data_IF_555317188167
#
_entry.id   IF_555317188167
#
_cell.length_a   1.000
_cell.length_b   1.000
_cell.length_c   1.000
_cell.angle_alpha   90.00
_cell.angle_beta   90.00
_cell.angle_gamma   90.00
#
_symmetry.space_group_name_H-M   'P 1'
#
loop_
_entity.id
_entity.type
_entity.pdbx_description
1 polymer ?
#
# COMPACT_ATOMS: atom_id res chain seq x y z
N UNK A 1 16.76 -29.91 34.82
CA UNK A 1 16.78 -28.87 34.08
C UNK A 1 15.19 -28.13 33.96
N UNK A 2 15.22 -26.87 34.19
CA UNK A 2 13.78 -26.89 34.24
C UNK A 2 13.32 -26.81 32.59
N UNK A 3 12.13 -26.74 31.99
CA UNK A 3 11.71 -26.68 30.66
C UNK A 3 11.64 -25.24 30.37
N UNK A 4 12.30 -25.25 28.92
CA UNK A 4 12.10 -24.04 28.66
C UNK A 4 11.34 -23.16 28.34
N UNK A 5 11.17 -21.90 29.00
CA UNK A 5 10.07 -20.94 28.59
C UNK A 5 10.10 -20.40 27.49
N UNK A 6 9.24 -20.69 26.16
CA UNK A 6 8.72 -20.72 24.68
C UNK A 6 8.39 -21.56 23.89
N UNK A 7 7.64 -21.64 23.03
CA UNK A 7 6.96 -22.21 22.09
C UNK A 7 8.18 -23.16 21.32
N UNK A 8 7.66 -24.29 20.73
CA UNK A 8 7.99 -24.95 19.85
C UNK A 8 8.16 -24.48 18.75
N UNK A 9 9.50 -24.46 17.87
CA UNK A 9 9.23 -24.04 16.94
C UNK A 9 10.16 -25.14 15.51
N UNK A 10 9.02 -25.77 15.25
CA UNK A 10 9.19 -27.10 14.22
C UNK A 10 9.62 -26.58 12.78
N UNK A 11 10.16 -27.37 11.81
CA UNK A 11 10.61 -27.16 10.84
C UNK A 11 12.21 -26.32 10.53
N UNK A 12 13.20 -26.22 11.59
CA UNK A 12 14.17 -25.10 11.48
C UNK A 12 15.38 -26.17 11.81
N UNK A 13 15.85 -25.94 10.91
CA UNK A 13 17.25 -26.80 10.60
C UNK A 13 18.18 -26.01 10.94
N UNK A 14 19.14 -27.28 11.49
CA UNK A 14 20.08 -26.80 12.65
C UNK A 14 21.44 -27.83 11.81
N UNK A 15 22.73 -27.42 11.79
CA UNK A 15 24.02 -28.38 11.08
C UNK A 15 24.82 -28.12 12.22
N UNK A 16 25.39 -29.40 12.73
CA UNK A 16 26.00 -29.26 13.45
C UNK A 16 28.07 -29.24 12.80
N UNK A 17 28.76 -28.91 12.99
CA UNK A 17 30.37 -28.68 12.06
C UNK A 17 31.45 -29.47 13.60
N UNK A 18 32.30 -30.70 13.91
CA UNK A 18 33.66 -30.87 14.59
C UNK A 18 34.25 -29.55 14.36
N UNK A 19 34.51 -29.16 15.16
CA UNK A 19 35.98 -28.28 15.52
C UNK A 19 37.21 -28.90 15.46
N UNK A 20 38.10 -27.87 14.40
CA UNK A 20 39.62 -28.81 14.36
C UNK A 20 40.63 -28.10 14.71
N UNK A 21 41.84 -28.87 15.36
CA UNK A 21 42.84 -28.22 15.34
C UNK A 21 43.44 -28.53 14.61
N UNK A 22 44.31 -27.63 13.33
CA UNK A 22 44.51 -27.95 12.35
C UNK A 22 43.76 -28.84 11.63
N UNK A 23 44.26 -29.93 11.20
CA UNK A 23 43.08 -31.08 10.23
C UNK A 23 42.94 -32.04 11.34
N UNK A 24 42.93 -31.82 12.36
CA UNK A 24 42.49 -33.07 13.59
C UNK A 24 41.38 -32.80 14.23
N UNK A 25 40.18 -33.41 14.58
CA UNK A 25 39.26 -33.46 15.60
C UNK A 25 39.79 -32.92 17.23
N UNK A 26 39.49 -31.96 17.80
CA UNK A 26 39.94 -31.59 18.95
C UNK A 26 39.93 -33.22 20.01
N UNK A 27 40.70 -33.72 20.65
CA UNK A 27 40.32 -34.71 21.09
C UNK A 27 40.33 -34.48 22.49
N UNK A 28 39.16 -34.15 22.69
CA UNK A 28 38.84 -34.30 24.54
C UNK A 28 38.55 -35.03 25.55
N UNK A 29 39.35 -36.33 25.24
CA UNK A 29 39.76 -37.40 26.26
C UNK A 29 41.04 -37.12 26.49
N UNK A 30 41.60 -36.24 26.23
CA UNK A 30 43.24 -35.51 26.91
C UNK A 30 42.77 -33.97 27.68
N UNK A 31 43.85 -33.81 28.40
CA UNK A 31 43.69 -32.32 29.03
C UNK A 31 44.48 -31.00 28.17
N UNK A 32 45.03 -31.56 27.72
CA UNK A 32 45.55 -30.53 26.35
C UNK A 32 43.96 -30.53 25.19
N UNK A 33 43.72 -31.33 24.58
CA UNK A 33 42.37 -31.41 24.22
C UNK A 33 41.38 -30.36 24.78
N UNK A 34 41.20 -30.53 26.11
CA UNK A 34 40.08 -29.63 26.64
C UNK A 34 40.81 -28.07 26.78
N UNK A 35 42.18 -27.69 27.13
CA UNK A 35 42.83 -26.85 27.26
C UNK A 35 42.52 -26.22 26.03
N UNK A 36 42.70 -26.83 24.42
CA UNK A 36 42.62 -26.63 23.24
C UNK A 36 41.07 -25.50 23.14
N UNK A 37 40.67 -26.80 23.13
CA UNK A 37 38.91 -26.61 23.31
C UNK A 37 38.45 -24.99 23.89
N UNK A 38 38.53 -24.61 25.22
CA UNK A 38 38.79 -23.47 26.16
C UNK A 38 38.95 -22.21 24.96
N UNK A 39 40.24 -22.67 24.57
CA UNK A 39 40.70 -21.49 23.64
C UNK A 39 40.47 -21.34 22.46
N UNK A 40 38.88 -22.02 21.87
CA UNK A 40 38.61 -21.92 20.84
C UNK A 40 37.69 -20.58 20.94
N UNK A 41 37.42 -19.86 20.11
CA UNK A 41 36.67 -18.51 19.89
C UNK A 41 35.81 -18.91 19.01
N UNK A 42 34.68 -18.13 18.85
CA UNK A 42 33.22 -18.51 17.98
C UNK A 42 33.90 -17.28 16.48
N UNK A 43 34.66 -16.51 16.94
CA UNK A 43 35.35 -15.73 15.27
C UNK A 43 36.15 -16.59 14.73
N UNK A 44 36.80 -17.79 15.58
CA UNK A 44 38.16 -18.62 14.64
C UNK A 44 37.18 -19.48 14.22
N UNK A 45 36.12 -20.43 14.33
CA UNK A 45 35.12 -21.52 13.28
C UNK A 45 34.07 -20.86 12.45
N UNK A 46 33.83 -19.66 12.96
CA UNK A 46 32.23 -18.94 12.14
C UNK A 46 32.85 -17.17 11.80
N UNK A 47 32.90 -17.12 10.56
CA UNK A 47 32.85 -15.49 10.58
C UNK A 47 32.49 -15.30 8.69
N UNK A 48 31.70 -13.91 8.71
CA UNK A 48 31.09 -13.37 7.75
C UNK A 48 29.75 -14.50 7.18
N UNK A 49 28.89 -14.80 8.21
CA UNK A 49 27.76 -15.70 8.04
C UNK A 49 28.04 -17.29 7.93
N UNK A 50 29.50 -17.53 7.85
CA UNK A 50 29.97 -19.24 7.47
C UNK A 50 30.82 -19.63 8.42
N UNK A 51 30.90 -20.96 8.37
CA UNK A 51 31.91 -22.21 9.27
C UNK A 51 33.44 -21.62 8.24
N UNK A 52 34.44 -21.70 9.16
CA UNK A 52 35.40 -21.23 8.45
C UNK A 52 35.73 -22.88 8.05
N UNK A 53 35.98 -23.40 7.03
CA UNK A 53 36.17 -24.42 6.48
C UNK A 53 37.57 -25.32 6.71
N UNK A 54 38.46 -24.37 7.18
CA UNK A 54 40.14 -25.12 7.40
C UNK A 54 39.57 -25.19 8.45
N UNK A 55 38.76 -24.94 9.74
CA UNK A 55 38.78 -25.45 11.37
C UNK A 55 37.49 -25.78 11.54
N UNK A 56 36.67 -26.46 10.19
CA UNK A 56 35.30 -27.60 11.01
C UNK A 56 35.57 -28.63 10.09
N UNK A 57 35.07 -29.86 10.21
CA UNK A 57 34.60 -31.37 9.72
C UNK A 57 33.23 -31.03 8.61
N UNK A 58 33.12 -32.09 8.44
CA UNK A 58 31.72 -32.09 7.24
C UNK A 58 30.64 -31.79 8.46
N UNK A 59 29.60 -31.06 7.67
CA UNK A 59 28.46 -30.80 8.74
C UNK A 59 27.79 -31.98 8.96
N UNK A 60 26.52 -31.92 9.83
CA UNK A 60 25.78 -33.15 10.43
C UNK A 60 24.12 -32.35 10.22
N UNK A 61 23.29 -32.51 9.88
CA UNK A 61 21.63 -31.53 10.00
C UNK A 61 20.36 -32.04 10.47
N UNK A 62 20.36 -31.33 10.87
CA UNK A 62 18.74 -32.03 11.37
C UNK A 62 17.77 -31.17 11.60
N UNK A 63 16.77 -31.16 11.55
CA UNK A 63 15.27 -30.23 11.11
C UNK A 63 14.33 -30.75 12.54
N UNK A 64 13.66 -29.47 13.31
CA UNK A 64 13.17 -29.46 14.08
C UNK A 64 11.62 -30.19 13.68
N UNK A 65 10.84 -31.03 14.31
CA UNK A 65 10.34 -32.02 14.56
C UNK A 65 9.11 -31.49 15.31
N UNK A 66 7.56 -31.78 15.21
CA UNK A 66 6.51 -31.17 15.52
C UNK A 66 6.33 -30.69 17.43
N UNK A 67 7.46 -31.71 17.75
CA UNK A 67 7.63 -30.71 19.01
C UNK A 67 8.77 -29.51 19.24
N UNK A 68 9.42 -28.85 18.16
CA UNK A 68 10.76 -28.36 18.26
C UNK A 68 11.92 -28.74 18.92
N UNK A 69 12.28 -30.07 18.06
CA UNK A 69 13.46 -30.30 18.59
C UNK A 69 14.30 -31.18 17.77
N UNK A 70 15.30 -31.06 17.13
CA UNK A 70 16.31 -31.73 16.43
C UNK A 70 17.73 -32.67 17.08
N UNK A 71 17.64 -34.05 16.93
CA UNK A 71 18.55 -34.58 17.17
C UNK A 71 19.33 -34.86 16.47
N UNK A 72 20.98 -34.77 17.00
CA UNK A 72 22.60 -35.10 16.61
C UNK A 72 22.60 -36.35 17.49
N UNK A 73 22.67 -37.79 16.44
CA UNK A 73 23.02 -39.05 16.70
C UNK A 73 24.84 -39.22 16.29
N UNK A 74 25.46 -40.03 17.35
CA UNK A 74 26.40 -40.65 17.12
C UNK A 74 27.78 -40.01 16.99
N UNK A 75 27.32 -38.35 17.70
CA UNK A 75 28.41 -37.52 17.44
C UNK A 75 30.00 -38.18 18.66
N UNK A 76 30.96 -37.61 18.05
CA UNK A 76 32.03 -38.35 18.91
C UNK A 76 32.73 -37.67 20.04
N UNK A 77 33.47 -37.73 21.09
CA UNK A 77 33.85 -36.22 21.53
C UNK A 77 34.36 -35.77 21.16
N UNK A 78 34.20 -34.02 21.41
CA UNK A 78 34.79 -33.06 20.63
C UNK A 78 34.12 -31.85 20.97
N UNK A 79 34.25 -30.77 20.64
CA UNK A 79 33.93 -29.25 20.41
C UNK A 79 33.01 -29.54 19.08
N UNK A 80 31.84 -28.70 19.16
CA UNK A 80 31.04 -28.77 17.84
C UNK A 80 30.58 -27.21 17.95
N UNK A 81 30.68 -26.58 16.95
CA UNK A 81 29.65 -25.49 15.86
C UNK A 81 28.82 -26.12 16.01
N UNK A 82 27.92 -25.45 16.16
CA UNK A 82 26.07 -25.52 15.77
C UNK A 82 26.05 -24.04 15.21
N UNK A 83 24.92 -24.10 14.22
CA UNK A 83 24.41 -23.38 12.94
C UNK A 83 22.89 -23.59 12.77
N UNK A 84 22.05 -22.84 13.10
CA UNK A 84 21.02 -22.26 13.04
C UNK A 84 20.91 -21.98 10.75
N UNK A 85 19.78 -22.44 10.17
CA UNK A 85 19.36 -22.02 8.97
C UNK A 85 19.52 -20.50 8.84
N UNK A 86 19.76 -19.96 7.73
CA UNK A 86 19.23 -18.42 7.82
C UNK A 86 17.79 -17.84 7.53
N UNK A 87 16.64 -18.90 7.33
CA UNK A 87 15.47 -18.30 7.33
C UNK A 87 14.81 -18.92 8.25
N UNK A 88 14.63 -18.97 9.40
CA UNK A 88 13.83 -20.21 10.16
C UNK A 88 12.37 -19.64 10.12
N UNK A 89 11.22 -20.34 9.98
CA UNK A 89 9.72 -19.99 10.22
C UNK A 89 8.71 -20.46 11.29
N UNK A 90 8.17 -19.73 12.00
CA UNK A 90 7.51 -20.27 12.80
C UNK A 90 6.41 -21.23 12.28
N UNK A 91 5.49 -22.15 12.66
CA UNK A 91 4.15 -22.97 12.54
C UNK A 91 3.08 -22.20 11.38
N UNK A 92 3.41 -20.81 11.54
CA UNK A 92 2.13 -20.33 10.82
C UNK A 92 3.14 -19.75 9.67
N UNK A 93 4.71 -19.85 9.14
CA UNK A 93 5.22 -19.43 8.05
C UNK A 93 5.88 -18.06 8.34
N UNK A 94 5.52 -17.55 9.43
CA UNK A 94 6.45 -16.24 9.46
C UNK A 94 8.09 -16.02 9.76
N UNK A 95 8.57 -15.70 8.91
CA UNK A 95 10.25 -15.32 9.26
C UNK A 95 10.56 -15.01 10.34
N UNK A 96 11.46 -15.58 11.29
CA UNK A 96 11.99 -16.04 12.10
C UNK A 96 13.87 -15.02 12.18
N UNK A 97 14.27 -14.45 13.32
CA UNK A 97 15.43 -13.79 13.39
C UNK A 97 16.12 -15.63 13.72
N UNK A 98 17.43 -16.11 13.44
CA UNK A 98 17.71 -17.12 13.88
C UNK A 98 18.80 -17.09 14.90
N UNK A 99 19.13 -18.28 15.87
CA UNK A 99 19.83 -18.10 16.74
C UNK A 99 21.20 -17.93 16.28
N UNK A 100 22.06 -17.12 17.64
CA UNK A 100 23.30 -17.07 17.01
C UNK A 100 24.12 -18.87 16.90
N UNK A 101 24.94 -18.46 16.01
CA UNK A 101 26.12 -19.62 15.86
C UNK A 101 26.65 -19.94 17.57
N UNK A 102 26.98 -20.99 17.92
CA UNK A 102 27.37 -21.38 19.28
C UNK A 102 28.40 -22.76 19.40
N UNK A 103 28.84 -22.28 20.12
CA UNK A 103 30.00 -23.69 20.73
C UNK A 103 29.45 -24.61 21.69
N UNK A 104 29.47 -25.79 21.23
CA UNK A 104 29.86 -26.87 22.26
C UNK A 104 30.30 -27.86 22.77
N UNK A 105 30.26 -28.34 23.90
CA UNK A 105 31.46 -29.64 23.90
C UNK A 105 29.90 -31.10 23.85
N UNK A 106 30.71 -32.00 23.86
CA UNK A 106 30.29 -33.19 23.55
C UNK A 106 31.26 -33.99 24.21
N UNK A 107 31.71 -34.96 25.20
CA UNK A 107 30.01 -34.65 26.58
C UNK A 107 30.27 -33.38 26.96
N UNK A 108 29.64 -32.65 27.88
CA UNK A 108 29.46 -31.63 28.52
C UNK A 108 29.47 -31.80 29.87
N UNK A 109 30.68 -30.89 30.75
CA UNK A 109 30.48 -31.31 32.26
C UNK A 109 29.25 -31.16 32.99
N UNK A 110 28.69 -32.20 33.55
CA UNK A 110 27.96 -31.81 34.26
C UNK A 110 27.86 -30.42 35.66
N UNK A 111 27.24 -29.62 35.73
CA UNK A 111 26.79 -28.32 36.32
C UNK A 111 27.22 -28.88 37.69
N UNK A 112 26.46 -29.82 37.94
CA UNK A 112 27.05 -30.57 39.84
C UNK A 112 28.23 -30.86 40.06
N UNK A 113 29.36 -30.77 39.25
CA UNK A 113 30.73 -31.06 39.15
C UNK A 113 30.84 -32.34 39.26
N UNK A 114 30.03 -33.20 39.26
CA UNK A 114 29.95 -35.04 39.62
C UNK A 114 30.09 -35.78 38.13
N UNK A 115 30.48 -35.38 36.94
CA UNK A 115 30.51 -36.61 36.33
C UNK A 115 30.28 -35.56 34.47
N UNK A 116 30.04 -36.27 33.59
CA UNK A 116 29.45 -36.05 32.17
C UNK A 116 28.13 -36.49 31.88
N UNK A 117 27.80 -35.40 30.98
CA UNK A 117 26.58 -35.47 30.23
C UNK A 117 26.64 -35.94 28.65
N UNK A 118 25.95 -37.49 28.42
CA UNK A 118 26.67 -37.95 27.12
C UNK A 118 25.48 -37.16 25.96
N UNK A 119 24.20 -36.91 27.22
CA UNK A 119 23.42 -36.21 25.93
C UNK A 119 23.25 -34.93 26.85
N UNK A 120 24.08 -33.92 25.56
CA UNK A 120 23.83 -32.20 25.59
C UNK A 120 22.72 -32.00 25.34
N UNK A 121 21.66 -31.02 25.74
CA UNK A 121 20.36 -30.24 25.69
C UNK A 121 20.84 -28.81 25.67
N UNK A 122 20.41 -28.36 24.33
CA UNK A 122 20.43 -26.87 24.25
C UNK A 122 19.66 -26.51 23.92
N UNK A 123 19.08 -25.28 23.88
CA UNK A 123 17.53 -24.48 23.91
C UNK A 123 18.35 -23.45 22.98
N UNK A 124 18.21 -22.63 21.60
CA UNK A 124 18.46 -21.58 20.73
C UNK A 124 17.07 -21.00 20.83
N UNK A 125 17.46 -19.66 21.34
CA UNK A 125 16.27 -19.02 21.02
C UNK A 125 15.92 -18.11 19.83
N UNK A 126 14.64 -18.47 18.86
CA UNK A 126 14.36 -17.56 17.51
C UNK A 126 13.76 -16.10 18.19
N UNK A 127 14.29 -15.15 17.39
CA UNK A 127 12.97 -13.68 17.57
C UNK A 127 11.92 -13.82 16.75
N UNK A 128 10.93 -13.73 17.17
CA UNK A 128 9.85 -13.08 16.40
C UNK A 128 10.28 -11.71 15.50
N UNK A 129 9.59 -11.56 14.14
CA UNK A 129 9.58 -10.49 13.84
C UNK A 129 8.25 -9.79 13.39
N UNK A 130 8.27 -8.50 13.91
CA UNK A 130 6.78 -7.90 13.54
C UNK A 130 6.35 -7.71 12.00
N UNK A 131 5.16 -8.07 11.88
CA UNK A 131 4.62 -7.77 10.48
C UNK A 131 4.74 -6.43 10.11
N UNK A 132 5.39 -6.13 8.96
CA UNK A 132 5.65 -4.55 8.29
C UNK A 132 3.66 -4.35 8.40
N UNK A 133 4.07 -2.94 8.46
CA UNK A 133 2.58 -2.05 8.33
C UNK A 133 2.62 -1.40 7.14
N UNK A 134 1.63 -1.52 5.93
CA UNK A 134 1.51 -0.59 4.47
C UNK A 134 0.56 0.20 4.94
N UNK A 135 0.61 1.44 4.14
CA UNK A 135 -0.62 2.56 4.10
C UNK A 135 -0.06 3.22 2.89
N UNK A 136 -1.52 3.80 2.48
CA UNK A 136 -1.52 4.39 1.16
C UNK A 136 -1.23 6.11 1.54
N UNK A 137 -0.53 6.55 0.92
CA UNK A 137 0.12 8.35 1.22
C UNK A 137 -0.18 8.95 0.33
N UNK A 138 -0.06 10.01 0.16
CA UNK A 138 -0.30 11.72 -1.12
C UNK A 138 1.00 11.77 -1.15
N UNK A 139 2.04 11.39 -2.24
CA UNK A 139 3.21 11.52 -2.66
C UNK A 139 3.46 13.79 -2.42
N UNK A 140 2.26 14.39 -2.91
CA UNK A 140 2.24 15.79 -2.80
C UNK A 140 1.24 15.79 -2.26
N UNK A 141 0.66 17.08 -2.17
CA UNK A 141 -0.02 18.07 -1.35
C UNK A 141 -1.11 17.62 -2.87
N UNK A 142 -2.26 16.75 -2.62
CA UNK A 142 -3.41 16.83 -3.01
C UNK A 142 -4.10 18.21 -3.79
N UNK A 143 -4.08 18.42 -5.45
CA UNK A 143 -4.90 19.56 -5.33
C UNK A 143 -6.12 19.70 -4.99
N UNK A 144 -6.65 21.53 -4.25
CA UNK A 144 -7.63 21.33 -3.41
C UNK A 144 -9.05 20.53 -4.62
N UNK A 145 -9.28 20.11 -3.93
CA UNK A 145 -10.53 18.85 -3.99
C UNK A 145 -10.61 17.82 -4.83
N UNK A 146 -8.88 17.14 -4.71
CA UNK A 146 -8.41 16.14 -5.26
C UNK A 146 -8.35 15.38 -3.97
N UNK A 147 -9.37 14.14 -3.99
CA UNK A 147 -8.80 12.88 -2.53
C UNK A 147 -7.92 11.88 -2.50
N UNK A 148 -7.29 11.78 -3.59
CA UNK A 148 -6.48 10.62 -3.36
C UNK A 148 -5.90 10.86 -5.36
N UNK A 149 -4.89 9.72 -5.83
CA UNK A 149 -4.02 9.57 -7.09
C UNK A 149 -5.65 8.72 -7.91
N UNK A 150 -5.97 9.75 -9.11
CA UNK A 150 -6.47 9.48 -10.17
C UNK A 150 -5.46 8.80 -11.38
N UNK A 151 -6.11 8.39 -11.98
CA UNK A 151 -5.27 8.25 -13.45
C UNK A 151 -4.34 9.02 -14.45
N UNK A 152 -2.91 8.48 -13.95
CA UNK A 152 -2.06 9.67 -14.39
C UNK A 152 -1.17 10.42 -13.46
N UNK A 153 -1.62 10.12 -12.31
CA UNK A 153 -1.26 11.03 -10.54
C UNK A 153 -0.58 9.84 -10.58
N UNK A 154 0.50 10.43 -9.47
CA UNK A 154 1.50 9.61 -8.34
C UNK A 154 0.71 9.15 -7.11
N UNK A 155 0.81 7.75 -6.70
CA UNK A 155 0.03 7.32 -5.75
C UNK A 155 1.57 6.53 -4.76
N UNK A 156 1.26 6.84 -3.01
CA UNK A 156 2.63 6.65 -2.60
C UNK A 156 2.44 5.48 -1.57
N UNK A 157 2.75 4.73 -1.69
CA UNK A 157 2.75 3.91 -0.27
C UNK A 157 4.04 3.77 0.50
N UNK A 158 3.54 3.92 1.84
CA UNK A 158 4.61 3.45 3.03
C UNK A 158 4.56 2.19 3.76
N UNK A 159 5.58 1.84 3.82
CA UNK A 159 6.11 0.25 4.43
C UNK A 159 7.08 0.61 5.77
N UNK A 160 5.98 0.43 6.53
CA UNK A 160 6.95 0.79 8.53
C UNK A 160 7.32 -0.63 8.88
N UNK A 161 8.38 -1.09 9.36
CA UNK A 161 8.70 -2.62 9.67
C UNK A 161 9.74 -2.17 10.72
N UNK A 162 9.36 -2.75 12.17
CA UNK A 162 10.12 -2.50 13.32
C UNK A 162 11.41 -3.47 13.09
N UNK A 163 12.60 -3.09 13.28
CA UNK A 163 14.03 -3.69 13.34
C UNK A 163 14.15 -4.77 14.41
N UNK A 164 13.97 -5.61 14.34
CA UNK A 164 13.57 -6.56 15.41
C UNK A 164 14.77 -6.95 16.09
N UNK A 165 14.97 -7.49 17.74
CA UNK A 165 15.66 -7.73 18.71
C UNK A 165 16.83 -8.87 18.28
N UNK A 166 18.00 -9.07 18.44
CA UNK A 166 19.10 -9.75 17.96
C UNK A 166 19.62 -10.38 19.42
N UNK A 167 20.13 -11.21 19.49
CA UNK A 167 21.20 -11.62 20.45
C UNK A 167 22.08 -10.60 20.34
N UNK A 168 22.72 -10.26 21.65
CA UNK A 168 23.90 -9.64 22.06
C UNK A 168 24.98 -10.16 21.28
N UNK A 169 25.60 -9.56 20.37
CA UNK A 169 26.86 -10.42 19.65
C UNK A 169 26.60 -11.08 18.44
N UNK A 170 25.61 -10.63 17.94
CA UNK A 170 24.80 -11.36 16.70
C UNK A 170 25.15 -10.13 15.53
N UNK A 171 24.90 -10.33 14.19
CA UNK A 171 24.90 -9.29 13.13
C UNK A 171 23.44 -9.72 12.01
N UNK A 172 23.33 -8.95 11.76
CA UNK A 172 22.00 -9.05 10.42
C UNK A 172 22.91 -9.42 9.33
N UNK A 173 22.67 -10.50 8.56
CA UNK A 173 23.52 -11.11 7.33
C UNK A 173 22.68 -10.26 6.21
N UNK A 174 21.32 -9.46 6.36
CA UNK A 174 20.61 -9.12 5.56
C UNK A 174 19.64 -8.52 6.20
N UNK A 175 18.61 -7.37 5.50
CA UNK A 175 17.41 -7.19 5.58
C UNK A 175 16.85 -6.47 4.21
N UNK A 176 15.82 -7.18 4.09
CA UNK A 176 15.25 -7.46 3.02
C UNK A 176 13.43 -6.59 3.03
N UNK A 177 13.32 -5.46 2.36
CA UNK A 177 12.11 -5.10 2.21
C UNK A 177 11.57 -5.35 0.21
N UNK A 178 10.45 -6.04 0.10
CA UNK A 178 10.19 -6.53 -0.77
C UNK A 178 8.56 -5.87 -1.32
N UNK A 179 8.16 -5.26 -2.68
CA UNK A 179 7.09 -4.77 -3.27
C UNK A 179 6.70 -5.22 -4.51
N UNK A 180 5.52 -6.25 -4.79
CA UNK A 180 5.05 -6.70 -5.80
C UNK A 180 3.68 -5.52 -6.10
N UNK A 181 3.97 -4.29 -6.60
CA UNK A 181 2.96 -3.38 -7.26
C UNK A 181 2.15 -4.41 -8.12
N UNK A 182 0.51 -3.80 -7.41
CA UNK A 182 -0.75 -4.25 -8.61
C UNK A 182 -0.41 -3.83 -10.08
N UNK A 183 -0.69 -4.41 -11.16
CA UNK A 183 -1.07 -4.37 -12.55
C UNK A 183 -1.64 -3.00 -12.76
N UNK A 184 -1.01 -2.15 -13.28
CA UNK A 184 -1.34 -0.60 -13.80
C UNK A 184 -0.75 0.60 -13.04
N UNK A 185 0.47 -0.01 -12.19
CA UNK A 185 1.31 1.39 -11.24
C UNK A 185 2.56 1.02 -12.33
N UNK A 186 3.06 1.86 -12.65
CA UNK A 186 4.02 2.43 -13.07
C UNK A 186 5.05 2.79 -12.86
N UNK A 187 6.46 3.12 -13.39
CA UNK A 187 7.59 4.35 -12.78
C UNK A 187 7.70 4.09 -11.54
N UNK A 188 8.33 3.36 -10.70
CA UNK A 188 8.35 2.83 -9.38
C UNK A 188 9.51 3.56 -8.98
N UNK A 189 9.46 4.29 -7.58
CA UNK A 189 10.41 5.80 -7.03
C UNK A 189 10.10 5.26 -5.71
N UNK A 190 11.58 4.85 -5.32
CA UNK A 190 11.89 4.86 -3.53
C UNK A 190 12.62 5.51 -2.93
N UNK A 191 12.23 5.78 -1.71
CA UNK A 191 13.21 6.34 -0.50
C UNK A 191 12.94 5.80 0.36
N UNK A 192 14.38 5.81 1.42
CA UNK A 192 13.92 4.69 2.45
C UNK A 192 14.85 5.85 3.81
N UNK A 193 14.25 5.50 4.91
CA UNK A 193 14.77 5.89 6.15
C UNK A 193 14.52 5.14 7.45
N UNK A 194 15.86 5.39 8.28
CA UNK A 194 15.91 4.65 9.32
C UNK A 194 15.49 5.66 10.98
N UNK A 195 15.00 5.81 11.56
CA UNK A 195 14.27 6.69 12.48
C UNK A 195 13.90 7.69 12.25
N UNK A 196 13.56 7.91 11.13
CA UNK A 196 13.35 9.69 10.15
C UNK A 196 14.88 9.92 9.66
N UNK A 197 16.07 9.26 9.70
CA UNK A 197 16.87 9.91 8.84
C UNK A 197 17.26 9.15 7.33
N UNK A 198 17.24 9.93 6.37
CA UNK A 198 17.28 9.13 4.60
C UNK A 198 18.69 8.31 5.17
N UNK A 199 18.06 7.55 4.36
CA UNK A 199 19.61 6.47 4.04
C UNK A 199 20.05 6.47 2.48
N UNK A 200 21.22 6.65 2.29
CA UNK A 200 21.83 7.07 0.97
C UNK A 200 21.87 5.35 -0.04
N UNK A 201 20.85 5.65 -1.16
CA UNK A 201 20.46 4.84 -2.27
C UNK A 201 22.39 4.22 -2.88
N UNK A 202 22.74 3.14 -2.76
CA UNK A 202 24.03 2.58 -3.44
C UNK A 202 24.87 2.42 -2.34
N UNK A 203 25.10 2.93 -0.90
CA UNK A 203 25.83 3.20 -0.15
C UNK A 203 25.08 2.43 1.21
N UNK A 204 24.00 2.47 1.73
CA UNK A 204 22.82 2.51 2.58
C UNK A 204 22.05 0.98 2.54
N UNK A 205 21.42 1.33 1.29
CA UNK A 205 20.56 0.03 0.66
C UNK A 205 20.42 -0.01 -0.95
N UNK A 206 20.91 -1.18 -1.42
CA UNK A 206 20.31 -1.18 -2.84
C UNK A 206 18.92 -1.62 -3.32
N UNK A 207 19.30 -0.47 -3.89
CA UNK A 207 17.18 -1.12 -4.71
C UNK A 207 17.52 -1.63 -6.29
N UNK A 208 17.04 -3.34 -6.40
CA UNK A 208 16.54 -3.32 -7.34
C UNK A 208 15.03 -3.61 -7.83
N UNK A 209 14.52 -3.43 -9.38
CA UNK A 209 13.16 -2.84 -10.08
C UNK A 209 13.21 -4.08 -11.23
N UNK A 210 12.32 -4.60 -11.39
CA UNK A 210 12.05 -5.95 -12.83
C UNK A 210 10.60 -5.81 -12.93
N UNK A 211 10.43 -6.43 -13.98
CA UNK A 211 8.75 -6.57 -14.29
C UNK A 211 8.67 -8.87 -13.81
N UNK A 212 7.49 -9.21 -13.09
CA UNK A 212 6.74 -10.47 -13.31
C UNK A 212 5.54 -9.89 -14.06
N UNK A 213 5.77 -10.98 -15.16
CA UNK A 213 4.51 -10.36 -16.51
C UNK A 213 4.32 -8.66 -16.18
N UNK A 214 2.94 -8.48 -15.97
CA UNK A 214 2.48 -6.49 -16.43
C UNK A 214 3.20 -5.70 -14.71
N UNK A 215 3.47 -6.28 -13.84
CA UNK A 215 3.38 -6.59 -12.59
C UNK A 215 4.99 -6.05 -12.28
N UNK A 216 5.11 -4.56 -11.46
CA UNK A 216 6.77 -4.18 -11.07
C UNK A 216 7.05 -4.80 -9.38
N UNK A 217 8.15 -5.43 -9.53
CA UNK A 217 8.78 -5.67 -7.94
C UNK A 217 9.83 -4.87 -7.85
N UNK A 218 9.94 -4.63 -6.82
CA UNK A 218 10.83 -2.95 -6.41
C UNK A 218 11.19 -4.60 -4.60
N UNK A 219 12.98 -4.56 -4.83
CA UNK A 219 13.81 -5.18 -3.74
C UNK A 219 14.34 -3.90 -2.92
N UNK A 220 14.44 -3.37 -1.60
CA UNK A 220 15.22 -2.66 -1.07
C UNK A 220 16.03 -3.65 -0.41
N UNK A 221 17.24 -3.48 -0.47
CA UNK A 221 17.88 -4.44 0.77
C UNK A 221 18.85 -3.67 1.61
N UNK A 222 18.98 -3.40 2.41
CA UNK A 222 20.24 -2.90 3.51
C UNK A 222 21.56 -3.44 3.21
N UNK A 223 22.46 -2.49 2.99
CA UNK A 223 23.89 -2.68 2.73
C UNK A 223 24.62 -1.83 3.86
N UNK A 224 26.07 -2.07 3.61
CA UNK A 224 26.90 -1.13 4.40
C UNK A 224 27.41 -1.15 5.80
N UNK A 225 27.61 0.38 6.44
CA UNK A 225 27.63 0.18 7.48
C UNK A 225 26.15 0.32 8.15
N UNK A 226 25.25 0.59 7.74
CA UNK A 226 23.55 0.41 7.82
C UNK A 226 23.39 -0.99 8.45
N UNK A 227 23.60 -2.19 7.88
CA UNK A 227 23.34 -3.88 7.68
C UNK A 227 24.55 -3.73 9.17
N UNK A 228 25.68 -3.77 9.28
CA UNK A 228 26.31 -3.87 10.13
C UNK A 228 25.86 -3.55 11.33
N UNK A 229 25.17 -2.18 11.49
CA UNK A 229 25.11 -1.98 12.84
C UNK A 229 23.36 -1.96 13.14
N UNK A 230 22.62 -2.69 12.09
CA UNK A 230 21.72 -2.37 12.26
C UNK A 230 21.41 -3.08 13.99
N UNK A 231 21.94 -4.12 14.40
CA UNK A 231 21.45 -4.51 15.91
C UNK A 231 21.08 -3.45 16.85
N UNK A 232 21.81 -2.38 16.75
CA UNK A 232 21.65 -0.71 17.78
C UNK A 232 20.82 -0.39 17.02
N UNK A 233 19.72 -0.09 16.62
CA UNK A 233 18.48 -0.04 16.11
C UNK A 233 17.67 -0.74 16.16
N UNK A 234 17.76 -1.86 16.83
CA UNK A 234 16.65 -2.52 17.54
C UNK A 234 15.48 -2.14 18.15
N UNK A 235 13.92 -2.28 17.74
CA UNK A 235 12.90 -1.22 18.11
C UNK A 235 12.84 -0.14 17.14
N UNK A 236 13.68 0.26 16.80
CA UNK A 236 13.48 1.31 15.64
C UNK A 236 12.77 0.92 14.44
N UNK A 237 11.96 2.10 13.39
CA UNK A 237 11.44 1.70 12.13
C UNK A 237 12.16 2.23 10.97
N UNK A 238 12.13 1.17 10.79
CA UNK A 238 13.00 1.53 8.86
C UNK A 238 11.78 1.45 8.15
N UNK A 239 11.74 2.82 7.80
CA UNK A 239 10.69 3.07 6.35
C UNK A 239 10.77 3.03 5.15
N UNK A 240 10.34 2.32 4.21
CA UNK A 240 10.16 2.71 3.28
C UNK A 240 9.09 3.05 2.19
N UNK A 241 9.48 4.50 1.55
CA UNK A 241 8.16 5.09 0.68
C UNK A 241 8.40 4.94 -0.51
N UNK A 242 7.59 4.40 -1.03
CA UNK A 242 7.08 4.21 -2.90
C UNK A 242 6.18 4.85 -3.21
N UNK A 243 6.49 5.18 -4.49
CA UNK A 243 5.83 6.08 -5.39
C UNK A 243 5.66 5.94 -6.95
N UNK A 244 4.79 5.65 -7.33
CA UNK A 244 4.35 5.00 -8.71
C UNK A 244 3.16 5.77 -8.95
N UNK A 245 3.14 5.92 -10.70
CA UNK A 245 2.00 6.31 -11.36
C UNK A 245 0.97 5.57 -11.70
N UNK A 246 -0.27 6.05 -11.41
CA UNK A 246 -1.32 5.29 -11.40
C UNK A 246 -1.57 5.56 -13.30
N UNK A 247 -1.67 3.96 -13.72
CA UNK A 247 -1.92 3.76 -15.10
C UNK A 247 -3.66 3.46 -15.55
N UNK A 248 -3.68 4.04 -16.39
CA UNK A 248 -5.21 3.50 -17.42
C UNK A 248 -5.66 1.86 -17.10
N UNK A 249 -6.88 1.72 -17.03
CA UNK A 249 -7.62 0.92 -16.72
C UNK A 249 -7.06 -0.08 -15.80
N UNK A 250 -7.54 0.67 -14.64
CA UNK A 250 -6.93 0.30 -13.24
C UNK A 250 -8.44 1.08 -12.73
N UNK A 251 -9.60 -0.40 -11.66
CA UNK A 251 -10.60 -0.73 -11.22
C UNK A 251 -10.14 -0.91 -9.91
N UNK A 252 -9.51 -1.72 -9.78
CA UNK A 252 -8.87 -1.43 -7.62
C UNK A 252 -7.43 -2.26 -7.70
N UNK A 253 -6.64 -1.34 -6.75
CA UNK A 253 -5.51 -1.60 -6.69
C UNK A 253 -5.33 -2.10 -5.49
N UNK A 254 -5.03 -3.36 -5.17
CA UNK A 254 -4.40 -4.28 -3.92
C UNK A 254 -2.47 -4.59 -3.63
N UNK A 255 -2.17 -3.68 -2.42
CA UNK A 255 -1.34 -3.77 -2.27
C UNK A 255 -0.47 -4.00 -0.88
N UNK A 256 0.33 -5.41 -1.14
CA UNK A 256 1.46 -6.05 -0.06
C UNK A 256 2.31 -5.84 -0.28
N UNK A 257 3.45 -6.05 0.80
CA UNK A 257 4.63 -5.72 0.94
C UNK A 257 5.14 -7.11 2.06
N UNK A 258 6.52 -7.30 1.40
CA UNK A 258 7.37 -8.70 2.72
C UNK A 258 8.31 -7.55 3.30
N UNK A 259 8.64 -8.30 4.50
CA UNK A 259 10.07 -8.32 5.10
C UNK A 259 10.56 -9.50 5.68
N UNK A 260 12.29 -9.82 5.26
CA UNK A 260 13.33 -10.31 5.48
C UNK A 260 14.25 -9.80 6.14
N UNK A 261 14.11 -10.61 7.37
CA UNK A 261 15.12 -10.02 8.24
C UNK A 261 16.83 -10.45 8.21
N UNK A 262 16.68 -11.48 7.09
CA UNK A 262 18.11 -12.49 6.77
C UNK A 262 17.93 -11.81 5.31
N UNK A 263 19.03 -11.91 4.81
CA UNK A 263 18.76 -12.22 2.94
C UNK A 263 19.43 -13.72 3.05
N UNK A 264 18.77 -14.81 1.93
CA UNK A 264 19.19 -16.05 1.71
C UNK A 264 20.21 -16.12 0.85
N UNK A 265 20.43 -15.10 0.25
CA UNK A 265 21.54 -14.92 -0.56
C UNK A 265 21.25 -14.56 -1.86
N UNK A 266 21.06 -15.52 -2.43
CA UNK A 266 20.51 -15.01 -4.36
C UNK A 266 19.11 -15.06 -4.50
N UNK A 267 18.51 -13.92 -4.84
CA UNK A 267 17.12 -14.11 -5.80
C UNK A 267 17.36 -14.26 -7.08
N UNK A 268 16.33 -14.78 -7.60
CA UNK A 268 16.51 -15.24 -9.42
C UNK A 268 15.68 -13.34 -9.65
N UNK A 269 16.16 -13.42 -11.12
CA UNK A 269 16.08 -11.83 -11.51
C UNK A 269 14.92 -11.63 -11.64
N UNK A 270 13.85 -12.93 -12.08
CA UNK A 270 12.48 -13.08 -12.33
C UNK A 270 11.71 -13.59 -10.84
N UNK A 271 12.21 -14.04 -9.61
CA UNK A 271 11.37 -14.22 -8.26
C UNK A 271 10.73 -13.16 -8.38
N UNK A 272 9.16 -14.15 -7.86
CA UNK A 272 7.85 -13.65 -7.44
C UNK A 272 7.63 -13.72 -5.71
N UNK A 273 7.54 -12.46 -5.25
CA UNK A 273 7.44 -12.34 -3.62
C UNK A 273 5.85 -13.37 -3.33
N UNK A 274 4.87 -13.30 -3.98
CA UNK A 274 3.74 -14.08 -4.30
C UNK A 274 3.91 -15.13 -4.48
N UNK A 275 4.43 -15.91 -5.25
CA UNK A 275 4.77 -16.95 -6.42
C UNK A 275 6.40 -17.46 -5.86
N UNK A 276 6.89 -17.84 -5.14
CA UNK A 276 8.47 -17.99 -4.90
C UNK A 276 8.77 -19.30 -5.39
N UNK A 277 8.05 -19.97 -5.71
CA UNK A 277 8.43 -21.25 -6.07
C UNK A 277 9.43 -21.91 -5.15
N UNK A 278 10.82 -22.54 -6.02
CA UNK A 278 11.78 -23.38 -5.05
C UNK A 278 12.83 -21.99 -4.62
N UNK A 279 12.28 -20.41 -4.93
CA UNK A 279 13.07 -19.28 -4.43
C UNK A 279 13.24 -19.61 -3.22
N UNK A 280 13.78 -17.90 -2.78
CA UNK A 280 13.46 -17.63 -1.45
C UNK A 280 12.42 -17.38 -0.72
N UNK A 281 11.67 -17.98 0.30
CA UNK A 281 10.70 -16.90 1.51
C UNK A 281 11.02 -15.85 0.98
N UNK A 282 9.86 -15.19 1.12
CA UNK A 282 9.97 -13.28 0.91
C UNK A 282 9.39 -12.86 2.51
N UNK A 283 9.42 -13.59 3.32
CA UNK A 283 9.30 -13.25 4.73
C UNK A 283 8.16 -12.97 5.07
N UNK A 284 7.67 -11.53 6.35
CA UNK A 284 6.54 -11.69 6.52
C UNK A 284 5.83 -10.73 5.75
N UNK A 285 4.34 -10.72 5.32
CA UNK A 285 3.58 -10.44 4.73
C UNK A 285 2.91 -8.98 5.70
N UNK A 286 2.90 -7.69 5.21
CA UNK A 286 1.97 -6.47 5.46
C UNK A 286 0.77 -7.05 5.49
N UNK A 287 -0.21 -6.00 6.20
CA UNK A 287 -1.77 -5.65 5.66
C UNK A 287 -1.39 -5.39 3.93
N UNK A 288 -2.94 -5.30 3.51
CA UNK A 288 -3.02 -4.96 2.08
C UNK A 288 -3.42 -3.61 2.40
N UNK A 289 -3.15 -3.01 1.74
CA UNK A 289 -3.85 -1.29 1.10
C UNK A 289 -5.21 -1.74 0.20
N UNK A 290 -5.76 -1.17 -0.11
CA UNK A 290 -6.57 -1.11 -1.16
C UNK A 290 -7.27 0.25 -1.63
N UNK A 291 -6.79 0.88 -2.98
CA UNK A 291 -7.97 1.63 -3.56
C UNK A 291 -8.40 1.24 -4.55
N UNK A 292 -9.71 2.21 -4.46
CA UNK A 292 -10.89 1.80 -5.63
C UNK A 292 -11.18 2.89 -6.64
N UNK A 293 -11.50 2.69 -7.56
CA UNK A 293 -11.19 3.87 -8.91
C UNK A 293 -12.62 3.77 -9.61
N UNK A 294 -12.95 4.65 -10.06
CA UNK A 294 -14.39 4.77 -11.01
C UNK A 294 -14.04 5.51 -12.29
N UNK A 295 -15.52 5.36 -13.08
CA UNK A 295 -15.72 5.81 -14.34
C UNK A 295 -17.06 6.30 -14.33
N UNK A 296 -17.14 7.44 -15.24
CA UNK A 296 -18.34 8.19 -15.34
C UNK A 296 -18.62 8.23 -16.96
N UNK A 297 -19.45 7.40 -17.74
CA UNK A 297 -19.86 7.55 -19.32
C UNK A 297 -20.45 9.08 -18.93
N UNK A 298 -20.52 10.17 -19.88
CA UNK A 298 -21.46 11.28 -19.98
C UNK A 298 -22.01 10.97 -21.44
N UNK A 299 -23.33 10.77 -21.54
CA UNK A 299 -24.35 10.85 -22.56
C UNK A 299 -24.86 12.38 -22.85
N UNK A 300 -24.50 13.34 -23.69
CA UNK A 300 -25.26 14.39 -23.72
C UNK A 300 -25.94 14.39 -25.35
N UNK A 301 -27.47 14.47 -25.02
CA UNK A 301 -28.93 14.51 -25.99
C UNK A 301 -29.50 16.02 -25.64
N UNK A 302 -30.39 16.21 -27.00
CA UNK A 302 -31.14 17.17 -26.78
C UNK A 302 -32.42 15.90 -26.12
N UNK A 303 -33.73 17.53 -26.03
CA UNK A 303 -35.23 16.71 -25.42
C UNK A 303 -35.62 15.48 -26.35
N UNK A 304 -35.28 15.15 -27.94
CA UNK A 304 -35.25 14.65 -28.67
C UNK A 304 -34.58 12.92 -28.92
N UNK A 305 -33.25 13.05 -28.01
CA UNK A 305 -32.48 11.96 -27.82
C UNK A 305 -31.77 12.00 -28.61
N UNK A 306 -31.50 13.10 -29.48
CA UNK A 306 -30.60 13.29 -30.51
C UNK A 306 -29.42 13.34 -29.63
N UNK A 307 -27.69 13.05 -29.82
CA UNK A 307 -26.76 13.28 -29.48
C UNK A 307 -26.11 14.30 -29.92
N UNK A 308 -25.36 14.72 -29.27
CA UNK A 308 -25.25 16.40 -28.95
C UNK A 308 -23.71 16.59 -28.80
N UNK A 309 -22.80 16.60 -29.66
CA UNK A 309 -21.04 17.09 -29.79
C UNK A 309 -20.64 18.21 -29.40
N UNK A 310 -19.54 18.25 -28.85
CA UNK A 310 -18.93 19.33 -28.28
C UNK A 310 -18.94 19.66 -27.26
N UNK A 311 -19.88 19.35 -26.57
CA UNK A 311 -19.84 19.51 -24.98
C UNK A 311 -18.46 19.51 -24.38
N UNK A 312 -18.46 20.36 -23.27
CA UNK A 312 -17.16 20.20 -22.43
C UNK A 312 -17.83 20.42 -21.20
N UNK A 313 -17.23 19.79 -19.93
CA UNK A 313 -17.08 19.20 -18.95
C UNK A 313 -16.12 19.43 -18.12
N UNK A 314 -16.02 20.11 -17.05
CA UNK A 314 -15.48 19.46 -15.39
C UNK A 314 -15.86 18.94 -14.60
N UNK A 315 -15.07 17.85 -13.98
CA UNK A 315 -15.22 17.01 -12.81
C UNK A 315 -14.93 17.85 -11.73
N UNK A 316 -16.03 17.59 -10.75
CA UNK A 316 -15.52 18.26 -8.94
C UNK A 316 -16.53 17.06 -8.23
N UNK A 317 -15.45 17.17 -6.96
CA UNK A 317 -16.53 16.91 -5.94
C UNK A 317 -18.04 17.40 -5.11
N UNK A 318 -18.63 16.78 -5.00
CA UNK A 318 -19.94 18.07 -4.52
C UNK A 318 -20.42 17.00 -3.00
N UNK A 319 -21.11 18.00 -2.53
CA UNK A 319 -22.60 17.92 -1.51
C UNK A 319 -23.66 18.29 -2.22
N UNK A 320 -24.26 17.48 -2.47
CA UNK A 320 -25.92 17.21 -3.39
C UNK A 320 -25.30 18.34 -4.35
N UNK A 321 -25.86 19.23 -4.91
CA UNK A 321 -25.32 19.95 -6.10
C UNK A 321 -24.19 21.32 -6.02
N UNK A 322 -23.95 20.97 -5.05
CA UNK A 322 -22.71 22.19 -4.82
C UNK A 322 -21.28 21.87 -4.73
N UNK A 323 -20.48 22.61 -5.89
CA UNK A 323 -19.22 22.14 -5.98
C UNK A 323 -18.39 22.02 -4.18
N UNK A 324 -17.56 21.42 -4.50
CA UNK A 324 -17.03 21.64 -2.86
C UNK A 324 -15.59 22.47 -3.17
N UNK A 325 -14.64 22.38 -4.53
CA UNK A 325 -13.87 23.71 -4.61
C UNK A 325 -14.03 23.89 -5.58
N UNK A 326 -13.33 25.05 -6.08
CA UNK A 326 -13.16 25.54 -7.70
C UNK A 326 -12.25 24.76 -8.95
N UNK A 327 -11.25 24.53 -8.25
CA UNK A 327 -10.38 23.50 -8.60
C UNK A 327 -11.27 22.11 -9.62
N UNK A 328 -11.13 21.69 -10.46
CA UNK A 328 -11.59 20.24 -11.28
C UNK A 328 -10.23 19.18 -10.84
N UNK A 329 -11.01 18.34 -10.33
CA UNK A 329 -10.62 16.80 -11.05
C UNK A 329 -9.86 17.01 -12.15
N UNK A 330 -8.30 16.32 -11.77
CA UNK A 330 -7.66 15.98 -12.82
C UNK A 330 -7.16 14.58 -13.38
N UNK A 331 -7.76 13.69 -14.29
CA UNK A 331 -7.87 12.43 -14.69
C UNK A 331 -7.21 12.27 -15.96
N UNK A 332 -6.41 11.37 -16.12
CA UNK A 332 -5.43 11.23 -17.33
C UNK A 332 -4.77 12.64 -17.71
N UNK A 333 -4.41 13.35 -16.46
CA UNK A 333 -3.78 14.49 -16.84
C UNK A 333 -4.92 15.52 -17.53
N UNK A 334 -6.15 15.42 -17.82
CA UNK A 334 -6.91 16.20 -18.05
C UNK A 334 -7.75 16.95 -16.94
N UNK A 335 -8.20 18.13 -17.43
CA UNK A 335 -9.40 18.78 -16.28
C UNK A 335 -10.39 18.93 -17.06
N UNK A 336 -10.72 19.12 -18.07
CA UNK A 336 -11.75 19.17 -19.21
C UNK A 336 -12.25 17.89 -19.92
N UNK A 337 -13.33 17.61 -20.01
CA UNK A 337 -13.85 16.52 -20.97
C UNK A 337 -14.73 16.31 -21.87
N UNK A 338 -14.91 16.22 -23.64
CA UNK A 338 -15.36 17.19 -24.77
C UNK A 338 -16.09 15.66 -25.27
N UNK A 339 -17.25 15.90 -25.40
CA UNK A 339 -18.20 14.74 -25.81
C UNK A 339 -17.40 14.87 -27.34
N UNK A 340 -17.42 13.58 -27.97
CA UNK A 340 -17.68 13.01 -28.88
C UNK A 340 -17.78 13.95 -30.59
N UNK A 341 -17.33 14.18 -31.25
CA UNK A 341 -17.93 14.85 -32.47
C UNK A 341 -18.16 14.11 -33.64
N UNK A 342 -17.59 12.63 -34.00
CA UNK A 342 -18.47 11.99 -34.84
C UNK A 342 -18.10 10.14 -34.48
N UNK A 343 -18.50 9.34 -35.17
CA UNK A 343 -18.57 7.92 -35.01
C UNK A 343 -19.67 7.74 -34.28
N UNK A 344 -19.43 6.08 -33.79
CA UNK A 344 -20.87 5.44 -32.90
C UNK A 344 -20.75 6.38 -31.57
N UNK A 345 -19.99 6.79 -30.72
CA UNK A 345 -20.06 7.33 -29.64
C UNK A 345 -19.87 8.80 -29.89
N UNK A 346 -20.68 9.17 -30.85
CA UNK A 346 -21.37 10.69 -31.04
C UNK A 346 -21.91 11.07 -29.84
N UNK A 347 -21.83 12.38 -28.90
CA UNK A 347 -21.92 12.68 -28.20
C UNK A 347 -21.93 12.19 -26.57
N UNK A 348 -20.89 11.29 -26.98
CA UNK A 348 -20.24 10.80 -25.45
C UNK A 348 -18.90 10.91 -24.64
N UNK A 349 -18.85 11.31 -24.03
CA UNK A 349 -17.30 11.15 -23.19
C UNK A 349 -17.56 9.84 -22.37
N UNK A 350 -16.36 9.34 -21.85
CA UNK A 350 -15.91 8.66 -21.22
C UNK A 350 -15.22 9.13 -20.06
N UNK A 351 -14.82 9.27 -18.83
CA UNK A 351 -14.21 9.87 -17.59
C UNK A 351 -13.87 8.52 -16.81
N UNK A 352 -12.68 7.53 -17.35
CA UNK A 352 -12.00 6.62 -16.20
C UNK A 352 -10.80 6.67 -15.54
N UNK A 353 -10.86 6.17 -14.19
CA UNK A 353 -10.08 6.03 -13.54
C UNK A 353 -9.59 7.28 -13.12
N UNK A 354 -10.81 7.68 -12.31
CA UNK A 354 -11.33 8.95 -10.87
C UNK A 354 -10.67 7.87 -9.54
N UNK A 355 -10.24 8.47 -9.15
CA UNK A 355 -10.04 7.65 -7.59
C UNK A 355 -11.46 8.06 -6.62
N UNK A 356 -11.69 7.32 -6.37
CA UNK A 356 -13.00 7.06 -5.05
C UNK A 356 -12.77 7.08 -3.67
N UNK A 357 -11.63 5.95 -3.09
CA UNK A 357 -11.25 5.76 -2.08
C UNK A 357 -9.90 5.03 -1.51
N UNK A 358 -9.13 5.08 -0.54
CA UNK A 358 -8.52 4.22 -0.44
C UNK A 358 -8.91 3.35 1.45
N UNK A 359 -8.30 2.49 1.28
CA UNK A 359 -8.83 1.67 2.98
C UNK A 359 -7.36 2.71 3.76
N UNK A 360 -8.29 2.78 4.94
CA UNK A 360 -8.19 3.86 5.98
C UNK A 360 -6.59 2.61 7.08
N UNK A 361 -5.54 3.57 7.03
CA UNK A 361 -4.83 2.63 7.98
C UNK A 361 -5.15 2.44 9.26
N UNK A 362 -4.91 0.64 10.31
CA UNK A 362 -5.39 0.58 11.31
C UNK A 362 -6.69 -0.02 11.15
N UNK A 363 -7.13 -0.12 9.75
CA UNK A 363 -8.56 -1.04 9.82
C UNK A 363 -8.31 -2.54 9.70
N UNK A 364 -8.49 -2.94 10.75
CA UNK A 364 -7.92 -4.64 10.45
C UNK A 364 -8.69 -5.11 9.54
N UNK A 365 -7.56 -6.20 8.84
CA UNK A 365 -7.92 -7.07 8.14
C UNK A 365 -9.21 -8.32 8.60
N UNK A 366 -9.91 -8.16 8.27
CA UNK A 366 -11.78 -8.75 8.21
C UNK A 366 -12.84 -8.44 9.12
N UNK A 367 -12.65 -6.89 9.33
CA UNK A 367 -13.86 -5.77 9.80
C UNK A 367 -14.43 -5.84 8.50
N UNK A 368 -15.50 -6.64 8.87
CA UNK A 368 -16.48 -6.11 8.04
C UNK A 368 -17.33 -4.42 8.03
N UNK A 369 -16.53 -3.44 8.68
CA UNK A 369 -17.39 -2.15 8.33
C UNK A 369 -16.88 -2.02 7.08
N UNK A 370 -17.83 -1.57 6.00
CA UNK A 370 -17.85 -0.80 5.05
C UNK A 370 -17.15 0.71 5.35
N UNK A 371 -15.81 0.62 5.55
CA UNK A 371 -15.12 1.98 5.62
C UNK A 371 -14.79 2.90 4.52
N UNK A 372 -15.15 2.30 3.51
CA UNK A 372 -16.07 3.18 2.33
C UNK A 372 -17.46 3.83 2.31
N UNK A 373 -18.40 3.86 3.31
CA UNK A 373 -19.29 4.40 3.22
C UNK A 373 -19.13 5.91 3.77
N UNK A 374 -19.32 6.85 2.99
CA UNK A 374 -19.54 8.05 3.37
C UNK A 374 -17.77 8.63 2.50
N UNK A 375 -17.05 8.20 2.44
CA UNK A 375 -16.04 8.85 1.13
C UNK A 375 -16.16 9.11 -0.22
N UNK A 376 -16.48 10.22 0.18
CA UNK A 376 -16.42 11.56 -1.75
C UNK A 376 -16.92 10.94 -3.01
N UNK A 377 -17.75 9.74 -2.82
CA UNK A 377 -17.87 9.07 -4.32
C UNK A 377 -19.01 10.27 -4.76
N UNK A 378 -19.58 11.54 -4.24
CA UNK A 378 -20.29 12.19 -4.96
C UNK A 378 -19.49 12.76 -6.19
N UNK A 379 -19.80 13.32 -7.31
CA UNK A 379 -19.26 14.02 -8.13
C UNK A 379 -20.29 14.92 -8.69
N UNK A 380 -19.76 16.24 -9.46
CA UNK A 380 -20.31 17.20 -10.08
C UNK A 380 -20.01 17.28 -11.41
N UNK A 381 -21.01 17.24 -12.71
CA UNK A 381 -20.39 17.47 -13.70
C UNK A 381 -20.60 19.16 -14.07
N UNK A 382 -20.02 19.89 -14.05
CA UNK A 382 -20.14 20.97 -14.76
C UNK A 382 -19.61 21.59 -15.90
N UNK A 383 -20.96 21.98 -17.17
CA UNK A 383 -20.88 22.11 -18.36
C UNK A 383 -20.15 23.26 -18.55
N UNK A 384 -18.49 23.29 -18.89
CA UNK A 384 -18.06 24.72 -19.25
C UNK A 384 -18.05 25.65 -20.93
N UNK A 385 -18.54 24.20 -21.52
CA UNK A 385 -18.93 24.74 -23.10
C UNK A 385 -20.39 23.93 -23.60
N UNK A 386 -21.18 24.35 -23.84
CA UNK A 386 -22.33 23.83 -24.61
C UNK A 386 -21.97 23.59 -26.18
N UNK A 387 -22.94 22.37 -26.23
CA UNK A 387 -22.88 22.50 -27.76
C UNK A 387 -23.26 23.59 -28.70
N UNK A 388 -23.11 23.18 -30.06
CA UNK A 388 -23.03 24.97 -30.67
C UNK A 388 -24.89 24.58 -30.98
N UNK A 389 -25.43 25.95 -31.06
CA UNK A 389 -26.68 26.46 -30.54
C UNK A 389 -27.45 25.68 -29.78
N UNK A 390 -27.21 25.09 -28.59
CA UNK A 390 -27.51 25.08 -27.01
C UNK A 390 -26.87 25.63 -25.94
N UNK A 391 -28.14 25.94 -24.79
CA UNK A 391 -27.59 26.94 -24.12
C UNK A 391 -26.80 25.54 -23.19
N UNK A 392 -25.95 26.48 -22.41
CA UNK A 392 -25.62 25.67 -21.04
C UNK A 392 -26.46 25.18 -19.79
N UNK A 393 -26.08 23.95 -19.16
CA UNK A 393 -26.58 23.34 -18.01
C UNK A 393 -26.55 24.77 -16.28
N UNK A 394 -28.16 25.18 -16.72
CA UNK A 394 -27.84 26.19 -15.40
C UNK A 394 -27.29 26.03 -13.94
N UNK A 395 -26.46 24.46 -14.12
CA UNK A 395 -26.66 24.20 -12.36
C UNK A 395 -25.48 22.53 -12.54
N UNK A 396 -24.56 22.41 -11.93
CA UNK A 396 -23.91 21.59 -12.10
C UNK A 396 -24.52 20.33 -11.71
N UNK A 397 -24.06 18.96 -12.83
CA UNK A 397 -24.76 17.30 -12.84
C UNK A 397 -24.26 16.68 -11.58
N UNK A 398 -25.21 16.32 -10.64
CA UNK A 398 -24.63 15.19 -9.88
C UNK A 398 -24.72 14.00 -10.50
N UNK A 399 -23.38 13.59 -10.05
CA UNK A 399 -23.34 12.12 -10.28
C UNK A 399 -22.46 11.30 -8.87
N UNK A 400 -23.08 9.83 -8.87
CA UNK A 400 -22.52 9.66 -7.87
C UNK A 400 -22.48 7.72 -8.17
N UNK A 401 -21.07 7.57 -7.80
CA UNK A 401 -20.33 6.61 -8.12
C UNK A 401 -20.39 5.65 -6.58
N UNK A 402 -21.00 4.08 -6.72
CA UNK A 402 -21.28 3.68 -5.18
C UNK A 402 -20.42 3.03 -4.67
N UNK A 403 -19.23 3.10 -4.53
CA UNK A 403 -18.12 2.02 -3.76
C UNK A 403 -18.92 1.73 -2.82
N UNK A 404 -18.70 -0.04 -2.31
CA UNK A 404 -19.30 -0.61 -1.66
C UNK A 404 -17.79 -1.23 -0.46
N UNK A 405 -16.55 -1.33 -0.87
CA UNK A 405 -15.68 -1.30 -0.44
C UNK A 405 -15.11 -3.12 -0.61
N UNK A 406 -16.04 -3.93 -1.53
CA UNK A 406 -16.00 -5.23 -1.83
C UNK A 406 -15.88 -5.56 -3.10
N UNK A 407 -15.50 -3.87 -3.82
CA UNK A 407 -15.15 -4.10 -5.77
C UNK A 407 -14.11 -5.27 -5.56
N UNK A 408 -14.00 -5.78 -7.12
CA UNK A 408 -12.92 -6.54 -7.46
C UNK A 408 -12.64 -5.76 -9.26
N UNK A 409 -13.85 -4.54 -9.30
CA UNK A 409 -13.14 -4.16 -11.23
C UNK A 409 -13.91 -2.75 -10.56
N UNK A 410 -13.84 -2.09 -11.78
CA UNK A 410 -13.91 -0.48 -12.02
C UNK A 410 -15.60 -0.30 -11.70
N UNK A 411 -15.82 0.62 -10.44
CA UNK A 411 -17.04 1.14 -10.47
C UNK A 411 -17.60 2.37 -11.23
N UNK A 412 -18.94 1.75 -11.96
CA UNK A 412 -19.44 2.56 -13.42
C UNK A 412 -20.49 3.51 -13.17
N UNK A 413 -20.41 4.38 -13.51
CA UNK A 413 -22.16 5.33 -13.97
C UNK A 413 -22.24 6.18 -14.90
N UNK A 414 -23.51 5.95 -15.15
CA UNK A 414 -23.67 6.94 -16.34
C UNK A 414 -24.46 8.33 -15.90
N UNK A 415 -24.36 9.70 -16.54
CA UNK A 415 -24.69 10.51 -16.65
C UNK A 415 -25.76 11.58 -17.90
N UNK A 416 -26.72 10.71 -18.14
CA UNK A 416 -27.75 11.28 -19.67
C UNK A 416 -28.09 12.80 -19.37
N UNK A 417 -27.31 13.49 -19.96
CA UNK A 417 -27.51 15.11 -19.87
C UNK A 417 -28.41 15.60 -21.13
N UNK A 418 -29.33 16.72 -20.81
CA UNK A 418 -29.93 17.01 -21.75
C UNK A 418 -29.70 18.55 -21.92
N UNK A 419 -29.59 19.17 -23.10
CA UNK A 419 -29.36 20.72 -23.36
C UNK A 419 -30.65 21.12 -24.01
N UNK A 420 -31.10 22.51 -24.22
CA UNK A 420 -32.10 22.79 -24.79
C UNK A 420 -31.34 23.80 -25.74
N UNK A 421 -32.30 23.92 -27.00
CA UNK A 421 -31.83 24.88 -27.78
C UNK A 421 -31.35 26.43 -27.56
N UNK A 422 -30.78 27.14 -27.71
CA UNK A 422 -30.99 28.76 -27.51
C UNK A 422 -32.24 29.06 -27.80
N UNK A 423 -32.63 29.02 -29.21
CA UNK A 423 -33.76 29.67 -29.90
C UNK A 423 -35.58 28.77 -29.57
N UNK A 424 -35.18 27.80 -29.01
CA UNK A 424 -36.26 27.64 -28.81
C UNK A 424 -37.53 28.03 -27.76
N UNK A 425 -37.99 29.35 -28.86
CA UNK A 425 -39.35 30.01 -27.80
C UNK A 425 -39.47 29.90 -26.32
N UNK A 426 -38.49 29.73 -25.93
CA UNK A 426 -38.55 30.41 -24.60
C UNK A 426 -38.99 31.82 -24.34
N UNK A 427 -40.18 32.33 -24.97
CA UNK A 427 -40.61 33.34 -23.77
C UNK A 427 -40.85 33.61 -22.55
N UNK A 428 -39.27 33.76 -22.06
CA UNK A 428 -39.10 34.40 -20.25
C UNK A 428 -40.56 34.71 -19.93
N UNK A 429 -41.43 34.24 -18.91
CA UNK A 429 -42.44 35.06 -18.39
C UNK A 429 -42.25 35.91 -18.56
N UNK A 430 -42.79 37.35 -18.65
CA UNK A 430 -42.85 38.77 -18.80
C UNK A 430 -42.29 38.85 -17.65
N UNK A 431 -41.08 38.67 -16.56
CA UNK A 431 -40.69 38.78 -15.85
C UNK A 431 -39.81 39.46 -15.78
N UNK A 432 -38.88 39.47 -16.86
CA UNK A 432 -37.77 40.90 -17.27
C UNK A 432 -37.75 41.49 -18.45
N UNK A 433 -37.42 42.64 -18.25
CA UNK A 433 -37.31 44.23 -18.87
C UNK A 433 -38.93 44.24 -19.50
N UNK A 434 -39.69 43.57 -20.40
CA UNK A 434 -40.72 44.26 -21.41
C UNK A 434 -42.03 44.00 -20.51
N UNK A 435 -41.97 43.14 -19.76
CA UNK A 435 -43.10 42.85 -18.74
C UNK A 435 -43.67 43.36 -17.57
N UNK A 436 -42.40 43.80 -16.75
CA UNK A 436 -42.43 44.78 -15.81
C UNK A 436 -43.09 45.82 -16.18
N UNK A 437 -42.76 46.86 -17.64
CA UNK A 437 -43.62 48.12 -18.16
C UNK A 437 -44.95 47.62 -18.07
N UNK A 438 -45.76 46.44 -18.82
CA UNK A 438 -46.81 45.84 -19.16
C UNK A 438 -47.60 45.78 -17.69
N UNK A 439 -46.72 45.13 -16.90
CA UNK A 439 -47.06 44.76 -15.79
C UNK A 439 -47.65 46.93 -14.62
N UNK A 440 -46.55 47.45 -14.93
CA UNK A 440 -46.08 48.94 -14.07
C UNK A 440 -47.97 49.34 -15.32
N UNK A 441 -47.67 49.26 -16.38
CA UNK A 441 -49.01 50.05 -17.22
C UNK A 441 -50.40 49.52 -16.98
N UNK A 442 -50.26 48.48 -16.75
CA UNK A 442 -51.62 48.08 -16.81
C UNK A 442 -52.16 48.10 -14.90
N UNK A 443 -51.09 48.50 -13.94
CA UNK A 443 -51.72 49.00 -12.62
C UNK A 443 -51.55 50.42 -12.84
N UNK A 444 -51.18 51.28 -13.39
CA UNK A 444 -51.37 53.02 -13.33
C UNK A 444 -52.76 52.80 -14.00
N UNK A 445 -52.97 52.32 -15.45
CA UNK A 445 -54.23 52.28 -15.67
C UNK A 445 -55.62 51.88 -15.15
N UNK A 446 -55.61 51.09 -14.04
CA UNK A 446 -56.37 50.66 -12.81
C UNK A 446 -56.14 51.87 -11.86
N UNK A 447 -55.30 52.17 -10.89
CA UNK A 447 -55.15 53.41 -10.72
C UNK A 447 -56.06 54.40 -11.28
N UNK A 448 -55.81 55.36 -12.64
CA UNK A 448 -56.51 56.15 -13.00
C UNK A 448 -58.00 55.66 -13.45
N UNK A 449 -58.62 54.02 -13.47
CA UNK A 449 -59.83 54.04 -13.46
C UNK A 449 -60.59 54.08 -12.34
N UNK A 450 -59.90 53.60 -11.62
CA UNK A 450 -60.23 53.74 -9.96
C UNK A 450 -60.29 55.31 -9.71
N UNK A 451 -59.33 56.23 -9.41
CA UNK A 451 -59.38 57.50 -9.01
C UNK A 451 -60.84 58.50 -10.23
N UNK A 452 -60.82 58.13 -11.39
CA UNK A 452 -62.02 58.25 -12.38
C UNK A 452 -63.16 57.94 -11.57
N UNK A 453 -63.53 56.77 -11.22
CA UNK A 453 -64.64 56.33 -11.23
C UNK A 453 -64.36 56.79 -9.58
N UNK A 454 -64.00 56.87 -8.81
CA UNK A 454 -64.21 57.79 -7.47
C UNK A 454 -64.24 59.68 -7.76
N UNK A 455 -63.91 60.24 -8.80
CA UNK A 455 -64.09 61.37 -8.93
C UNK A 455 -65.60 61.57 -9.18
N UNK A 456 -66.00 60.78 -10.25
CA UNK A 456 -67.89 60.43 -11.05
C UNK A 456 -68.50 60.53 -9.68
N UNK A 457 -68.09 59.20 -8.46
CA UNK A 457 -69.20 58.44 -7.54
C UNK A 457 -69.09 60.60 -6.66
N UNK A 458 -68.11 60.98 -6.36
CA UNK A 458 -68.06 62.12 -5.56
C UNK A 458 -68.92 63.67 -6.11
N UNK A 459 -68.65 63.53 -7.84
CA UNK A 459 -69.64 64.47 -8.23
C UNK A 459 -71.33 64.24 -8.30
N UNK A 460 -71.89 62.73 -8.13
CA UNK A 460 -73.35 62.26 -7.82
C UNK A 460 -73.70 62.64 -6.65
N UNK A 461 -72.59 63.05 -5.46
CA UNK A 461 -73.48 63.48 -3.99
C UNK A 461 -73.49 64.48 -3.96
N UNK A 462 -73.18 65.70 -4.57
CA UNK A 462 -73.16 67.24 -4.34
C UNK A 462 -74.33 67.89 -5.55
N UNK A 463 -75.09 67.41 -5.92
CA UNK A 463 -76.38 68.54 -5.77
C UNK A 463 -77.32 67.85 -5.38
N UNK A 464 -77.92 67.77 -4.16
CA UNK A 464 -78.68 68.26 -3.06
C UNK A 464 -78.93 69.51 -1.65
N UNK A 465 -79.18 70.35 -2.35
CA UNK A 465 -79.31 71.37 -1.26
C UNK A 465 -79.38 73.05 -2.14
#
# INVERSE_FOLDING_TARGET
>A
MDNPTGDAVPGVGYTVYRVLDGDKPIDLTTQDGWATAQGVKLEDVYTNGAPVQARVGAGQTATTGAGGTATFEGLAAGLYLVVEEDNPTDADGNALVPAAPFLVTVPMTNPEGNGWLSTVHVYPKNQGVDRPVKSVTDPQPAPAGQRGASVGDDIGFQIDTTIPKITPGNTFNGFLVTDKLPAGLNNPTVTVKLQGTALIKDEDYTLTSYKVGDQWVVRVQLTGNVLKNLHEHSGEVLRVNLVATVGSGVGVLENSAWVLPNDPGVFPDNWDPKNPGDGPNPGNESNTTRSVYGEITINKTNKDGTALNGATFELHRCTGNTVETKAPIKVAGATEFTTATTGEKAGQVVISGIHLANLQPGQAQGGTEDVWAGVGTNFCLVETKAPKGYSLLPQPFPVTLKATGSENALVTATADIQNVKTNAGFALPLTGGRGIWALIGGGVLMLLLAAAYYMKTRRSTGSAY
#
